data_IF_187210390839
#
_entry.id   IF_187210390839
#
_cell.length_a   1.000
_cell.length_b   1.000
_cell.length_c   1.000
_cell.angle_alpha   90.00
_cell.angle_beta   90.00
_cell.angle_gamma   90.00
#
_symmetry.space_group_name_H-M   'P 1'
#
loop_
_entity.id
_entity.type
_entity.pdbx_description
1 polymer ?
#
# COMPACT_ATOMS: atom_id res chain seq x y z
N UNK A 1 9.22 0.53 38.19
CA UNK A 1 10.02 -0.21 38.23
C UNK A 1 8.55 -0.93 36.60
N UNK A 2 7.92 -1.50 36.62
CA UNK A 2 7.19 -1.89 35.59
C UNK A 2 6.85 -0.90 34.52
N UNK A 3 6.44 0.20 34.66
CA UNK A 3 6.11 1.22 33.82
C UNK A 3 8.08 1.90 32.94
N UNK A 4 9.09 1.90 34.06
CA UNK A 4 10.27 2.11 33.41
C UNK A 4 10.65 0.75 32.11
N UNK A 5 10.09 -0.76 32.87
CA UNK A 5 10.54 -2.16 32.10
C UNK A 5 9.61 -1.34 30.60
N UNK A 6 8.38 -0.91 30.67
CA UNK A 6 7.57 -0.85 29.77
C UNK A 6 7.88 -0.14 28.43
N UNK A 7 8.72 1.02 28.61
CA UNK A 7 8.92 2.14 27.80
C UNK A 7 10.50 1.89 27.66
N UNK A 8 11.30 1.04 28.42
CA UNK A 8 12.60 0.30 27.71
C UNK A 8 12.26 -0.58 26.25
N UNK A 9 11.31 -1.10 26.67
CA UNK A 9 10.86 -2.40 26.17
C UNK A 9 10.14 -1.70 24.23
N UNK A 10 9.25 -0.50 24.33
CA UNK A 10 9.00 -0.01 23.87
C UNK A 10 10.13 1.05 22.74
N UNK A 11 10.99 1.60 23.25
CA UNK A 11 12.05 1.84 23.14
C UNK A 11 12.94 1.77 21.71
N UNK A 12 13.08 0.23 22.84
CA UNK A 12 14.01 -0.98 21.79
C UNK A 12 13.55 -1.60 20.31
N UNK A 13 12.12 -1.61 20.64
CA UNK A 13 11.49 -2.16 19.35
C UNK A 13 11.20 -0.62 18.46
N UNK A 14 10.98 0.32 18.90
CA UNK A 14 10.88 1.38 17.73
C UNK A 14 12.28 1.51 16.99
N UNK A 15 13.29 1.48 18.31
CA UNK A 15 14.86 1.68 17.46
C UNK A 15 14.98 -0.21 16.53
N UNK A 16 14.85 -0.88 16.81
CA UNK A 16 14.54 -2.13 15.39
C UNK A 16 13.75 -1.91 14.37
N UNK A 17 12.73 -1.80 14.41
CA UNK A 17 11.65 -1.27 13.44
C UNK A 17 12.00 -0.14 12.07
N UNK A 18 13.12 1.12 13.19
CA UNK A 18 13.93 1.99 12.11
C UNK A 18 14.82 1.25 11.96
N UNK A 19 16.02 0.55 12.16
CA UNK A 19 16.97 0.11 11.52
C UNK A 19 16.32 -1.07 10.67
N UNK A 20 14.72 -2.01 10.89
CA UNK A 20 14.73 -2.37 9.40
C UNK A 20 14.17 -1.46 8.68
N UNK A 21 14.00 -0.15 8.21
CA UNK A 21 13.34 0.33 7.39
C UNK A 21 14.46 1.17 6.98
N UNK A 22 15.76 1.25 7.30
CA UNK A 22 17.14 2.30 6.89
C UNK A 22 17.85 0.84 6.54
N UNK A 23 17.32 -0.40 6.64
CA UNK A 23 18.04 -1.31 5.47
C UNK A 23 17.53 -1.40 4.14
N UNK A 24 16.45 -1.30 4.01
CA UNK A 24 15.58 -0.86 2.57
C UNK A 24 16.55 0.44 1.69
N UNK A 25 17.32 1.20 2.59
CA UNK A 25 17.95 2.07 1.40
C UNK A 25 19.24 1.33 0.92
N UNK A 26 19.62 -0.14 0.86
CA UNK A 26 20.58 -0.64 0.12
C UNK A 26 19.95 -1.36 -0.98
N UNK A 27 18.57 -1.27 -1.43
CA UNK A 27 17.76 -1.39 -2.50
C UNK A 27 17.52 -0.66 -2.97
N UNK A 28 16.58 0.73 -2.65
CA UNK A 28 16.19 2.01 -2.70
C UNK A 28 17.29 3.13 -3.47
N UNK A 29 18.26 3.12 -2.63
CA UNK A 29 19.41 3.73 -3.18
C UNK A 29 19.82 3.52 -4.33
N UNK A 30 19.79 2.47 -5.09
CA UNK A 30 19.66 1.64 -6.53
C UNK A 30 19.00 2.93 -7.42
N UNK A 31 18.08 3.30 -7.09
CA UNK A 31 17.19 4.27 -7.52
C UNK A 31 17.50 5.65 -7.26
N UNK A 32 18.01 5.85 -6.70
CA UNK A 32 18.44 7.41 -5.94
C UNK A 32 17.48 7.80 -4.63
N UNK A 33 16.85 6.41 -4.34
CA UNK A 33 15.78 6.85 -3.26
C UNK A 33 16.36 6.35 -1.88
N UNK A 34 16.44 7.08 -1.04
CA UNK A 34 17.07 7.02 0.90
C UNK A 34 16.57 7.97 1.50
N UNK A 35 16.15 7.30 2.86
CA UNK A 35 15.70 7.92 3.73
C UNK A 35 16.67 8.05 4.89
N UNK A 36 16.65 8.78 5.25
CA UNK A 36 17.23 9.65 6.29
C UNK A 36 16.89 8.69 7.71
N UNK A 37 17.77 8.50 8.92
CA UNK A 37 17.09 8.56 9.94
C UNK A 37 15.84 9.65 10.91
N UNK A 38 15.54 10.89 10.39
CA UNK A 38 14.75 11.37 10.27
C UNK A 38 13.43 11.34 9.53
N UNK A 39 13.43 11.21 8.56
CA UNK A 39 12.38 10.74 7.71
C UNK A 39 11.87 9.24 7.79
N UNK A 40 12.74 8.39 7.91
CA UNK A 40 11.95 7.40 8.85
C UNK A 40 11.37 7.43 9.95
N UNK A 41 11.90 8.06 11.04
CA UNK A 41 11.00 8.20 12.06
C UNK A 41 9.50 9.15 11.84
N UNK A 42 10.08 9.66 10.86
CA UNK A 42 8.46 10.70 10.38
C UNK A 42 7.38 9.48 9.68
N UNK A 43 7.89 9.02 8.81
CA UNK A 43 7.05 8.20 8.22
C UNK A 43 6.33 6.48 9.48
N UNK A 44 7.43 6.69 10.47
CA UNK A 44 6.98 5.83 11.97
C UNK A 44 5.54 6.35 12.62
N UNK A 45 6.02 7.65 12.52
CA UNK A 45 5.01 8.33 13.28
C UNK A 45 3.20 8.25 12.24
N UNK A 46 3.38 8.85 11.15
CA UNK A 46 2.66 8.69 10.39
C UNK A 46 2.31 7.77 10.71
N UNK A 47 2.82 6.60 10.21
CA UNK A 47 1.82 5.44 10.04
C UNK A 47 1.01 4.76 11.37
N UNK A 48 1.76 5.27 12.86
CA UNK A 48 1.31 5.08 13.94
C UNK A 48 -0.49 5.87 14.33
N UNK A 49 -0.08 6.98 13.13
CA UNK A 49 -1.38 7.97 13.34
C UNK A 49 -2.20 7.48 12.57
N UNK A 50 -1.79 7.08 11.17
CA UNK A 50 -3.11 5.77 10.40
C UNK A 50 -3.48 4.78 10.96
N UNK A 51 -3.30 4.06 11.83
CA UNK A 51 -3.31 2.90 12.58
C UNK A 51 -4.38 3.31 13.53
N UNK A 52 -4.18 4.59 14.08
CA UNK A 52 -5.06 5.00 15.01
C UNK A 52 -6.08 5.35 14.36
N UNK A 53 -6.01 5.81 13.70
CA UNK A 53 -7.24 6.60 12.66
C UNK A 53 -7.87 5.64 12.22
N UNK A 54 -7.68 4.60 11.60
CA UNK A 54 -8.37 3.27 10.80
C UNK A 54 -8.67 2.14 12.42
N UNK A 55 -8.25 2.27 13.71
CA UNK A 55 -8.08 1.45 14.28
C UNK A 55 -7.48 0.04 13.54
N UNK A 56 -6.45 0.09 13.40
CA UNK A 56 -5.57 -1.01 13.16
C UNK A 56 -4.30 -1.41 14.31
N UNK A 57 -3.98 -2.49 14.29
CA UNK A 57 -2.79 -2.82 15.26
C UNK A 57 -1.74 -3.52 14.18
N UNK A 58 -0.51 -3.11 14.17
CA UNK A 58 0.37 -3.74 13.28
C UNK A 58 1.74 -3.90 14.54
N UNK A 59 2.62 -5.07 13.95
CA UNK A 59 3.86 -5.53 14.48
C UNK A 59 4.86 -5.07 13.63
N UNK A 60 6.07 -4.77 14.35
CA UNK A 60 7.22 -4.71 13.23
C UNK A 60 7.30 -3.10 12.53
N UNK A 61 7.92 -3.40 11.59
CA UNK A 61 7.76 -1.76 10.60
C UNK A 61 6.55 -2.22 9.66
N UNK A 62 5.64 -3.19 9.97
CA UNK A 62 4.12 -3.45 9.05
C UNK A 62 4.25 -3.17 7.72
N UNK A 63 2.93 -2.86 7.20
CA UNK A 63 3.17 -2.40 5.86
C UNK A 63 4.44 -1.31 5.46
N UNK A 64 4.45 -0.47 6.29
CA UNK A 64 5.70 0.44 5.32
C UNK A 64 6.94 -0.48 4.89
N UNK A 65 7.54 -1.25 5.28
CA UNK A 65 8.62 -2.27 5.49
C UNK A 65 8.08 -2.78 3.74
N UNK A 66 7.08 -2.92 3.05
CA UNK A 66 6.71 -3.29 2.28
C UNK A 66 6.60 -2.79 1.00
N UNK A 67 5.63 -1.35 1.59
CA UNK A 67 5.69 0.13 0.85
C UNK A 67 6.92 -0.11 0.07
N UNK A 68 7.69 0.41 0.96
CA UNK A 68 9.53 1.16 0.66
C UNK A 68 9.85 -0.36 -0.50
N UNK A 69 9.76 -1.05 -0.25
CA UNK A 69 9.89 -2.43 -0.84
C UNK A 69 9.44 -2.91 -2.62
N UNK A 70 8.23 -2.24 -2.56
CA UNK A 70 7.44 -2.52 -3.40
C UNK A 70 7.58 -1.45 -4.75
N UNK A 71 7.62 -0.11 -4.25
CA UNK A 71 7.68 1.22 -4.70
C UNK A 71 9.14 1.60 -4.96
N UNK A 72 10.09 1.09 -4.70
CA UNK A 72 11.55 1.85 -5.00
C UNK A 72 11.90 1.92 -6.19
N UNK A 73 11.34 0.97 -7.09
CA UNK A 73 12.10 1.35 -8.53
C UNK A 73 10.54 1.78 -9.03
N UNK A 74 9.86 2.73 -8.79
CA UNK A 74 9.11 3.01 -9.38
C UNK A 74 9.62 4.39 -9.96
N UNK A 75 9.81 4.65 -11.07
CA UNK A 75 10.07 6.07 -12.43
C UNK A 75 9.06 7.22 -12.05
N UNK A 76 7.95 7.23 -10.82
CA UNK A 76 7.38 8.56 -10.87
C UNK A 76 7.75 9.38 -9.22
N UNK A 77 8.65 7.99 -8.52
CA UNK A 77 9.18 8.33 -7.27
C UNK A 77 10.82 9.23 -7.66
N UNK A 78 11.32 10.21 -6.75
CA UNK A 78 12.48 10.75 -6.77
C UNK A 78 12.76 11.06 -5.28
N UNK A 79 14.09 11.53 -4.80
CA UNK A 79 14.62 12.08 -3.43
C UNK A 79 13.26 13.20 -2.88
N UNK A 80 12.80 13.71 -4.07
CA UNK A 80 12.39 15.35 -3.45
C UNK A 80 10.60 14.81 -2.84
N UNK A 81 10.13 13.83 -3.34
CA UNK A 81 8.63 13.38 -3.23
C UNK A 81 8.41 11.96 -2.70
N UNK A 82 9.60 11.37 -2.54
CA UNK A 82 9.20 9.52 -1.95
C UNK A 82 9.30 9.84 -0.65
N UNK A 83 9.60 10.29 0.46
CA UNK A 83 8.73 10.52 1.76
C UNK A 83 7.64 11.06 1.77
N UNK A 84 7.01 12.04 1.12
CA UNK A 84 5.22 12.59 1.10
C UNK A 84 4.95 11.35 0.64
N UNK A 85 5.00 10.94 -0.59
CA UNK A 85 4.20 9.37 -1.52
C UNK A 85 4.38 8.39 -0.66
N UNK A 86 5.38 7.36 0.25
CA UNK A 86 5.60 7.15 1.24
C UNK A 86 3.67 7.19 2.24
N UNK A 87 4.43 8.54 3.02
CA UNK A 87 3.16 9.15 3.58
C UNK A 87 1.94 8.43 3.25
N UNK A 88 1.56 8.77 1.85
CA UNK A 88 0.02 8.67 1.16
C UNK A 88 -0.04 7.56 1.18
N UNK A 89 0.59 6.69 0.41
CA UNK A 89 0.66 5.02 -0.15
C UNK A 89 0.42 4.84 1.22
N UNK A 90 1.09 4.72 2.40
CA UNK A 90 0.56 3.88 3.52
C UNK A 90 -1.00 4.36 4.12
N UNK A 91 -1.59 5.79 4.12
CA UNK A 91 -2.67 6.14 4.20
C UNK A 91 -3.72 5.05 3.51
N UNK A 92 -3.48 5.43 2.41
CA UNK A 92 -4.56 5.14 1.03
C UNK A 92 -4.61 3.27 1.56
N UNK A 93 -3.54 2.58 1.38
CA UNK A 93 -3.30 1.23 2.34
C UNK A 93 -4.45 1.05 3.29
N UNK A 94 -4.36 1.62 4.08
CA UNK A 94 -4.92 1.45 5.44
C UNK A 94 -6.65 1.92 5.04
N UNK A 95 -6.78 2.72 4.58
CA UNK A 95 -8.47 2.70 3.91
C UNK A 95 -8.98 2.29 3.11
N UNK A 96 -7.93 1.85 2.48
CA UNK A 96 -8.35 0.56 1.25
C UNK A 96 -8.66 -0.79 2.09
N UNK A 97 -8.14 -0.93 3.00
CA UNK A 97 -7.83 -2.34 3.70
C UNK A 97 -9.58 -2.08 4.45
N UNK A 98 -9.75 -1.25 4.85
CA UNK A 98 -11.13 -0.76 5.93
C UNK A 98 -12.02 -0.83 5.02
N UNK A 99 -12.05 -0.04 3.73
CA UNK A 99 -13.09 -0.44 2.78
C UNK A 99 -13.57 -1.44 1.92
N UNK A 100 -12.48 -2.44 1.97
CA UNK A 100 -12.69 -3.53 1.65
C UNK A 100 -12.92 -4.74 2.93
N UNK A 101 -13.15 -4.42 4.07
CA UNK A 101 -13.30 -4.93 5.20
C UNK A 101 -12.60 -6.31 5.79
N UNK A 102 -11.50 -5.83 5.07
CA UNK A 102 -10.06 -7.12 4.75
C UNK A 102 -10.68 -8.67 3.93
N UNK A 103 -11.27 -7.94 3.06
CA UNK A 103 -11.46 -9.23 1.96
C UNK A 103 -10.42 -9.54 0.96
N UNK A 104 -9.48 -8.85 1.17
CA UNK A 104 -8.36 -9.06 0.30
C UNK A 104 -6.89 -9.08 1.20
N UNK A 105 -5.82 -9.73 0.37
CA UNK A 105 -4.35 -9.53 1.45
C UNK A 105 -4.01 -8.37 1.32
N UNK A 106 -2.81 -8.23 2.04
CA UNK A 106 -1.78 -7.39 1.96
C UNK A 106 -1.05 -7.05 0.68
N UNK A 107 -0.91 -8.09 0.18
CA UNK A 107 -0.28 -8.33 -0.95
C UNK A 107 -0.86 -8.03 -2.18
N UNK A 108 -2.66 -8.50 -2.27
CA UNK A 108 -3.33 -8.30 -3.31
C UNK A 108 -3.25 -6.81 -3.59
N UNK A 109 -3.45 -6.22 -2.47
CA UNK A 109 -3.72 -4.58 -2.12
C UNK A 109 -2.47 -4.08 -2.51
N UNK A 110 -1.27 -4.37 -2.33
CA UNK A 110 -0.46 -3.71 -2.59
C UNK A 110 -0.15 -3.90 -4.33
N UNK A 111 0.20 -4.83 -4.51
CA UNK A 111 -0.09 -5.16 -6.02
C UNK A 111 -0.73 -4.35 -7.22
N UNK A 112 -2.22 -3.87 -6.64
CA UNK A 112 -3.13 -3.30 -7.05
C UNK A 112 -2.77 -1.66 -6.96
N UNK A 113 -2.58 -1.22 -6.05
CA UNK A 113 -1.64 0.02 -5.84
C UNK A 113 -0.64 0.34 -6.40
N UNK A 114 -0.03 -0.74 -6.53
CA UNK A 114 1.45 -0.32 -7.72
C UNK A 114 1.03 -0.33 -9.08
N UNK A 115 -0.07 -1.25 -9.24
CA UNK A 115 -0.22 -1.14 -11.29
C UNK A 115 -1.06 0.02 -11.21
N UNK A 116 -2.07 0.51 -10.55
CA UNK A 116 -2.83 1.94 -10.83
C UNK A 116 -1.74 3.39 -10.65
N UNK A 117 -1.04 3.13 -9.38
CA UNK A 117 0.12 4.40 -9.54
C UNK A 117 0.85 4.51 -10.59
N UNK A 118 1.51 3.14 -11.00
CA UNK A 118 2.26 3.26 -12.22
C UNK A 118 1.08 3.39 -13.96
N UNK A 119 0.27 2.69 -13.95
CA UNK A 119 -0.62 2.74 -14.87
C UNK A 119 -1.39 3.89 -15.59
N UNK A 120 -2.28 3.95 -13.95
CA UNK A 120 -3.65 5.16 -14.31
C UNK A 120 -3.23 6.45 -13.83
N UNK A 121 -2.83 6.37 -12.47
CA UNK A 121 -2.68 7.44 -12.04
C UNK A 121 -1.38 8.22 -11.81
N UNK A 122 -0.65 7.78 -13.40
CA UNK A 122 0.65 8.68 -13.32
C UNK A 122 1.63 8.75 -12.18
N UNK A 123 1.67 8.05 -11.04
CA UNK A 123 2.29 8.59 -10.10
C UNK A 123 2.01 9.88 -8.82
N UNK A 124 0.50 9.78 -9.31
CA UNK A 124 -0.65 10.84 -8.38
C UNK A 124 -0.99 9.76 -7.23
N UNK A 125 -0.85 9.81 -5.89
CA UNK A 125 -0.89 9.30 -4.80
C UNK A 125 -2.36 9.55 -4.84
N UNK A 126 -3.11 11.28 -4.65
CA UNK A 126 -4.28 11.73 -4.16
C UNK A 126 -5.38 10.95 -5.27
N UNK A 127 -4.96 10.82 -6.54
CA UNK A 127 -5.86 10.39 -7.47
C UNK A 127 -5.60 8.71 -7.15
N UNK A 128 -4.69 8.35 -6.61
CA UNK A 128 -4.73 6.72 -6.17
C UNK A 128 -6.27 6.14 -5.45
N UNK A 129 -5.59 7.35 -4.07
CA UNK A 129 -6.82 7.32 -2.99
C UNK A 129 -8.22 7.72 -3.51
N UNK A 130 -8.25 8.87 -4.36
CA UNK A 130 -9.76 9.41 -4.30
C UNK A 130 -10.49 8.55 -5.67
N UNK A 131 -10.15 8.01 -6.82
CA UNK A 131 -10.20 7.34 -7.81
C UNK A 131 -10.41 5.61 -7.85
N UNK A 132 -9.39 5.50 -8.13
CA UNK A 132 -9.31 3.51 -8.35
C UNK A 132 -9.16 2.70 -7.32
N UNK A 133 -8.77 3.31 -5.94
CA UNK A 133 -8.68 2.29 -5.24
C UNK A 133 -10.61 2.74 -3.87
N UNK A 134 -11.28 3.80 -4.23
CA UNK A 134 -12.47 3.79 -3.86
C UNK A 134 -13.67 3.05 -4.62
N UNK A 135 -13.29 3.18 -5.84
CA UNK A 135 -13.96 2.33 -7.00
C UNK A 135 -13.86 1.13 -6.84
N UNK A 136 -13.04 0.34 -6.58
CA UNK A 136 -12.40 -1.18 -6.11
C UNK A 136 -13.08 -1.55 -5.18
N UNK A 137 -13.08 -0.79 -4.35
CA UNK A 137 -13.31 -1.12 -2.59
C UNK A 137 -15.00 -1.20 -3.07
N UNK A 138 -15.48 -0.12 -3.52
CA UNK A 138 -17.00 -0.08 -3.48
C UNK A 138 -17.67 -1.29 -4.46
N UNK A 139 -16.67 -2.05 -5.31
CA UNK A 139 -17.07 -2.98 -6.16
C UNK A 139 -16.61 -4.30 -5.78
N UNK A 140 -15.76 -4.73 -4.41
CA UNK A 140 -16.08 -5.53 -3.46
C UNK A 140 -17.10 -5.35 -2.67
N UNK A 141 -17.37 -4.64 -2.13
CA UNK A 141 -18.82 -4.28 -1.11
C UNK A 141 -20.05 -5.06 -1.53
N UNK A 142 -19.80 -4.69 -2.94
CA UNK A 142 -21.15 -4.96 -3.73
C UNK A 142 -21.08 -6.43 -4.08
N UNK A 143 -20.02 -6.93 -4.02
CA UNK A 143 -20.13 -8.15 -4.45
C UNK A 143 -19.83 -8.05 -5.95
N UNK A 144 -19.57 -7.15 -6.75
CA UNK A 144 -19.46 -6.88 -8.10
C UNK A 144 -17.95 -6.86 -8.50
N UNK A 145 -17.85 -7.59 -9.16
CA UNK A 145 -16.71 -8.17 -9.66
C UNK A 145 -15.75 -7.11 -10.80
N UNK A 146 -16.78 -6.14 -11.95
CA UNK A 146 -16.21 -5.25 -12.40
C UNK A 146 -15.99 -4.00 -11.87
N UNK A 147 -14.33 -3.58 -12.17
CA UNK A 147 -13.76 -2.41 -12.02
C UNK A 147 -14.19 -1.53 -13.77
N UNK A 148 -15.02 -0.80 -13.67
CA UNK A 148 -14.87 0.01 -14.83
C UNK A 148 -14.14 0.90 -14.67
N UNK A 149 -12.58 0.82 -15.48
CA UNK A 149 -12.00 1.73 -15.96
C UNK A 149 -12.32 3.23 -16.35
N UNK A 150 -11.50 4.44 -16.31
CA UNK A 150 -12.52 5.69 -16.42
C UNK A 150 -12.46 6.15 -17.89
N UNK A 151 -11.98 4.80 -19.08
CA UNK A 151 -12.32 5.33 -19.94
C UNK A 151 -13.94 4.57 -20.66
N UNK A 152 -14.42 4.08 -19.60
CA UNK A 152 -15.69 2.94 -20.42
C UNK A 152 -15.15 1.80 -20.39
N UNK A 153 -14.51 1.41 -20.42
CA UNK A 153 -13.98 -0.06 -20.77
C UNK A 153 -14.18 -0.94 -19.74
N UNK A 154 -14.59 -1.96 -19.62
CA UNK A 154 -14.54 -2.50 -18.25
C UNK A 154 -13.35 -3.21 -18.25
N UNK A 155 -12.47 -3.74 -17.78
CA UNK A 155 -11.34 -4.22 -17.55
C UNK A 155 -11.43 -5.96 -17.07
N UNK A 156 -13.18 -6.23 -16.90
CA UNK A 156 -13.47 -7.31 -17.00
C UNK A 156 -14.91 -7.50 -17.67
N UNK A 157 -14.88 -7.96 -18.81
CA UNK A 157 -16.20 -8.36 -19.61
C UNK A 157 -17.14 -9.47 -19.02
N UNK A 158 -17.91 -8.96 -18.97
CA UNK A 158 -19.10 -9.67 -18.85
C UNK A 158 -18.68 -11.20 -18.07
N UNK A 159 -18.94 -11.08 -16.40
CA UNK A 159 -18.72 -12.51 -15.85
C UNK A 159 -19.49 -12.51 -15.24
N UNK A 160 -20.37 -13.83 -15.81
CA UNK A 160 -21.46 -14.36 -15.23
C UNK A 160 -22.17 -14.18 -13.48
N UNK A 161 -22.53 -13.50 -13.65
CA UNK A 161 -23.28 -13.29 -12.13
C UNK A 161 -23.57 -13.82 -10.79
N UNK A 162 -23.24 -15.50 -11.19
CA UNK A 162 -22.93 -16.33 -10.65
C UNK A 162 -21.62 -16.59 -9.94
N UNK A 163 -20.74 -16.23 -9.99
CA UNK A 163 -19.36 -16.76 -9.44
C UNK A 163 -18.77 -15.84 -8.59
N UNK A 164 -18.78 -16.21 -7.38
CA UNK A 164 -18.53 -15.91 -6.15
C UNK A 164 -16.45 -15.25 -6.27
N UNK A 165 -16.63 -14.35 -5.44
CA UNK A 165 -15.03 -14.07 -6.12
C UNK A 165 -14.06 -14.90 -5.64
N UNK A 166 -13.16 -15.10 -6.91
CA UNK A 166 -11.96 -16.03 -6.42
C UNK A 166 -10.76 -15.11 -6.89
N UNK A 167 -9.91 -15.20 -5.76
CA UNK A 167 -8.19 -14.86 -5.98
C UNK A 167 -7.83 -15.19 -6.96
N UNK A 168 -7.83 -16.52 -7.40
CA UNK A 168 -6.89 -16.91 -8.58
C UNK A 168 -7.39 -16.48 -10.19
N UNK A 169 -8.41 -16.35 -10.09
CA UNK A 169 -9.28 -15.97 -11.07
C UNK A 169 -8.38 -14.45 -11.73
N UNK A 170 -8.57 -13.59 -10.27
CA UNK A 170 -7.84 -12.46 -10.64
C UNK A 170 -6.73 -12.32 -10.82
N UNK A 171 -5.39 -13.00 -10.55
CA UNK A 171 -4.02 -12.91 -10.33
C UNK A 171 -3.77 -13.54 -11.95
N UNK A 172 -4.80 -14.78 -12.19
CA UNK A 172 -5.15 -15.04 -13.82
C UNK A 172 -4.77 -13.96 -14.54
N UNK A 173 -5.44 -13.35 -14.27
CA UNK A 173 -6.41 -12.04 -15.47
C UNK A 173 -4.97 -11.10 -15.58
N UNK A 174 -4.46 -10.84 -14.15
CA UNK A 174 -3.24 -9.56 -14.03
C UNK A 174 -2.24 -10.46 -14.82
N UNK A 175 -2.10 -11.85 -14.95
CA UNK A 175 -0.93 -12.68 -15.81
C UNK A 175 -1.06 -12.25 -16.78
N UNK A 176 -2.22 -11.97 -17.37
CA UNK A 176 -2.64 -12.19 -18.98
C UNK A 176 -2.31 -10.86 -19.67
N UNK A 177 -2.69 -9.95 -18.80
CA UNK A 177 -2.42 -8.29 -18.96
C UNK A 177 -0.81 -7.49 -18.73
N UNK A 178 0.12 -8.60 -18.10
CA UNK A 178 1.51 -8.10 -18.10
C UNK A 178 2.37 -8.58 -19.10
N UNK A 179 1.57 -9.49 -20.16
CA UNK A 179 2.66 -10.49 -20.85
C UNK A 179 2.41 -9.89 -22.67
N UNK A 180 1.86 -8.49 -22.75
CA UNK A 180 2.17 -7.87 -24.08
C UNK A 180 3.26 -7.12 -23.78
#
# INVERSE_FOLDING_TARGET
>A
MENELLEWISGRKKENELGALLKHNEKSGRFGLMLTEKEARELMVCRDESLKKYRRVEFGAGILDELIFEFCDSSYLNGDNYVSTLEKLQDTFYLFKNETQDCMTDEEILHFMKEQFETVCAGDADHLADTCLERLSRSVRVGNRSYESNDGRGIYGDVDEEKRWDPDLYYQVLKELTWE
#
